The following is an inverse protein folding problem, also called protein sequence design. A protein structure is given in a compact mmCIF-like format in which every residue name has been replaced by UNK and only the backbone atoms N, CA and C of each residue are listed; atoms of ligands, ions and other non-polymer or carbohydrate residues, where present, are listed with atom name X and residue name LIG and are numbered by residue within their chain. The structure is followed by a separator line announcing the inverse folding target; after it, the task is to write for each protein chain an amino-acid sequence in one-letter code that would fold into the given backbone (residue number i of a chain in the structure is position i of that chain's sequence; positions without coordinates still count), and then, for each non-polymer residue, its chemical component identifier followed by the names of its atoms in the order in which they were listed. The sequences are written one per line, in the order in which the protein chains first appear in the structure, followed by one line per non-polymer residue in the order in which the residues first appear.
data_IF_180065727968
#
_entry.id   IF_180065727968
#
_cell.length_a   1.000
_cell.length_b   1.000
_cell.length_c   1.000
_cell.angle_alpha   90.00
_cell.angle_beta   90.00
_cell.angle_gamma   90.00
#
_symmetry.space_group_name_H-M   'P 1'
#
loop_
_entity.id
_entity.type
_entity.pdbx_description
1 polymer ?
#
# COMPACT_ATOMS: atom_id res chain seq x y z
N UNK A 1 40.25 27.71 3.13
CA UNK A 1 39.41 26.28 3.71
C UNK A 1 38.10 26.23 3.16
N UNK A 2 37.45 25.09 3.85
CA UNK A 2 36.34 25.06 3.40
C UNK A 2 35.24 25.25 4.20
N UNK A 3 34.53 26.67 3.66
CA UNK A 3 33.60 27.47 4.88
C UNK A 3 32.23 26.30 5.29
N UNK A 4 31.82 26.22 6.91
CA UNK A 4 30.71 25.51 7.20
C UNK A 4 29.66 25.41 5.84
N UNK A 5 29.41 23.98 5.81
CA UNK A 5 27.82 24.38 4.75
C UNK A 5 26.99 23.05 5.38
N UNK A 6 25.94 22.78 5.24
CA UNK A 6 24.67 22.03 5.29
C UNK A 6 24.75 21.36 3.87
N UNK A 7 24.60 20.29 4.00
CA UNK A 7 24.54 18.84 2.72
C UNK A 7 22.44 18.44 2.88
N UNK A 8 21.54 19.02 2.32
CA UNK A 8 20.55 18.37 1.77
C UNK A 8 19.89 16.96 1.03
N UNK A 9 20.53 15.81 1.47
CA UNK A 9 20.32 14.78 0.30
C UNK A 9 18.71 13.85 0.13
N UNK A 10 18.95 13.54 -0.80
CA UNK A 10 17.23 13.54 -0.99
C UNK A 10 17.29 12.15 -1.50
N UNK A 11 17.01 11.21 -1.06
CA UNK A 11 17.30 9.62 -1.51
C UNK A 11 15.51 9.22 -1.59
N UNK A 12 16.15 8.35 -2.59
CA UNK A 12 14.82 7.95 -3.80
C UNK A 12 15.19 6.01 -3.69
N UNK A 13 13.93 5.54 -3.04
CA UNK A 13 14.06 3.90 -3.16
C UNK A 13 13.57 3.25 -3.77
N UNK A 14 14.32 2.55 -4.49
CA UNK A 14 14.07 1.38 -5.59
C UNK A 14 14.38 -0.17 -4.86
N UNK A 15 13.26 -0.93 -5.22
CA UNK A 15 13.35 -2.16 -4.57
C UNK A 15 14.24 -2.81 -5.22
N UNK A 16 14.96 -4.06 -4.86
CA UNK A 16 15.57 -5.05 -5.26
C UNK A 16 14.20 -6.08 -5.85
N UNK A 17 15.05 -7.25 -6.63
CA UNK A 17 14.15 -8.36 -6.97
C UNK A 17 13.20 -9.14 -5.85
N UNK A 18 14.39 -9.24 -4.81
CA UNK A 18 14.16 -10.27 -3.29
C UNK A 18 13.32 -9.98 -2.56
N UNK A 19 13.55 -8.11 -2.87
CA UNK A 19 12.30 -7.57 -1.85
C UNK A 19 11.24 -7.74 -2.60
N UNK A 20 10.62 -7.68 -3.84
CA UNK A 20 9.70 -7.15 -4.31
C UNK A 20 8.81 -9.02 -4.21
N UNK A 21 9.65 -10.08 -4.39
CA UNK A 21 9.73 -11.47 -4.16
C UNK A 21 8.77 -11.68 -2.83
N UNK A 22 9.63 -11.42 -1.93
CA UNK A 22 9.67 -11.22 -1.09
C UNK A 22 7.56 -10.85 -0.74
N UNK A 23 8.07 -9.59 -0.76
CA UNK A 23 6.55 -8.95 -0.45
C UNK A 23 4.90 -9.73 -1.30
N UNK A 24 5.20 -10.55 -2.05
CA UNK A 24 4.56 -10.89 -3.20
C UNK A 24 4.14 -12.45 -2.63
N UNK A 25 5.06 -12.86 -2.00
CA UNK A 25 5.06 -14.03 -0.88
C UNK A 25 4.32 -14.11 0.07
N UNK A 26 4.49 -13.01 0.88
CA UNK A 26 3.41 -12.41 2.37
C UNK A 26 2.30 -12.41 2.04
N UNK A 27 2.14 -11.65 0.73
CA UNK A 27 0.31 -11.49 0.34
C UNK A 27 -0.10 -12.81 -0.43
N UNK A 28 0.47 -13.07 -1.22
CA UNK A 28 -0.03 -15.20 -1.48
C UNK A 28 0.01 -16.01 -0.46
N UNK A 29 0.30 -15.71 0.78
CA UNK A 29 0.57 -16.33 2.33
C UNK A 29 -0.95 -16.06 2.68
N UNK A 30 -1.34 -14.26 3.10
CA UNK A 30 -2.58 -14.18 3.18
C UNK A 30 -3.35 -13.97 2.83
N UNK A 31 -4.01 -14.55 1.43
CA UNK A 31 -4.89 -14.87 0.82
C UNK A 31 -4.91 -16.11 0.44
N UNK A 32 -4.35 -17.20 1.03
CA UNK A 32 -4.51 -18.56 1.24
C UNK A 32 -3.97 -18.91 -0.36
N UNK A 33 -3.36 -18.44 -1.26
CA UNK A 33 -2.63 -19.00 -2.66
C UNK A 33 -1.56 -19.32 -2.93
N UNK A 34 -0.95 -20.11 -4.01
CA UNK A 34 0.21 -20.52 -4.04
C UNK A 34 -0.13 -22.41 -3.15
N UNK A 35 -1.13 -22.83 -3.12
CA UNK A 35 -0.88 -24.31 -2.68
C UNK A 35 -0.46 -25.45 -3.19
N UNK A 36 0.07 -25.39 -4.42
CA UNK A 36 0.20 -26.29 -5.52
C UNK A 36 1.84 -26.79 -4.57
N UNK A 37 1.67 -28.24 -4.77
CA UNK A 37 2.76 -28.99 -4.08
C UNK A 37 4.06 -29.75 -5.16
N UNK A 38 5.08 -29.28 -4.96
CA UNK A 38 6.25 -30.02 -6.28
C UNK A 38 5.66 -31.46 -6.21
N UNK A 39 5.42 -32.44 -7.94
CA UNK A 39 5.04 -33.59 -8.13
C UNK A 39 5.74 -33.83 -9.38
N UNK A 40 6.52 -34.82 -9.20
CA UNK A 40 7.60 -35.62 -10.36
C UNK A 40 7.07 -36.88 -10.56
N UNK A 41 5.79 -36.87 -11.21
CA UNK A 41 4.99 -37.77 -11.79
C UNK A 41 5.81 -38.81 -13.03
N UNK A 42 6.98 -38.06 -13.48
CA UNK A 42 7.41 -38.07 -14.51
C UNK A 42 9.04 -38.82 -14.16
N UNK A 43 9.08 -39.13 -12.24
CA UNK A 43 9.97 -39.86 -11.86
C UNK A 43 11.31 -41.27 -12.19
N UNK A 44 12.12 -40.97 -12.95
CA UNK A 44 12.60 -42.73 -13.35
C UNK A 44 13.79 -42.77 -12.13
N UNK A 45 13.97 -43.84 -12.60
CA UNK A 45 15.00 -44.70 -11.61
C UNK A 45 16.06 -43.68 -11.59
N UNK A 46 16.81 -42.94 -10.30
CA UNK A 46 17.63 -42.16 -10.50
C UNK A 46 19.70 -43.48 -10.41
N UNK A 47 20.22 -42.70 -11.28
CA UNK A 47 21.92 -43.24 -11.32
C UNK A 47 22.68 -43.26 -9.61
N UNK A 48 22.35 -42.14 -8.79
CA UNK A 48 22.87 -41.91 -7.63
C UNK A 48 21.75 -41.43 -6.61
N UNK A 49 21.21 -42.02 -5.70
CA UNK A 49 20.24 -41.32 -5.25
C UNK A 49 20.23 -40.56 -4.04
N UNK A 50 21.56 -39.80 -4.09
CA UNK A 50 21.72 -38.31 -3.47
C UNK A 50 21.84 -37.43 -4.16
N UNK A 51 21.95 -37.93 -5.71
CA UNK A 51 21.96 -36.65 -6.69
C UNK A 51 20.50 -35.88 -6.78
N UNK A 52 20.25 -34.55 -6.76
CA UNK A 52 19.43 -33.63 -7.02
C UNK A 52 19.72 -33.58 -8.98
N UNK A 53 19.34 -33.72 -9.41
CA UNK A 53 19.11 -33.63 -11.33
C UNK A 53 18.25 -32.28 -11.36
N UNK A 54 19.26 -32.13 -12.88
CA UNK A 54 18.92 -30.95 -13.59
C UNK A 54 17.23 -31.00 -13.92
N UNK A 55 16.51 -31.62 -13.77
CA UNK A 55 15.04 -31.75 -13.82
C UNK A 55 14.04 -31.79 -13.28
N UNK A 56 14.86 -32.06 -11.59
CA UNK A 56 14.28 -31.55 -10.30
C UNK A 56 14.43 -29.93 -10.48
N UNK A 57 15.88 -29.53 -10.42
CA UNK A 57 15.71 -28.18 -10.00
C UNK A 57 14.87 -27.09 -11.38
N UNK A 58 14.56 -27.94 -12.76
CA UNK A 58 13.78 -27.29 -13.83
C UNK A 58 12.06 -27.27 -13.51
N UNK A 59 11.90 -28.72 -12.86
CA UNK A 59 10.46 -28.55 -12.29
C UNK A 59 10.49 -27.34 -10.92
N UNK A 60 11.06 -27.47 -10.15
CA UNK A 60 11.34 -26.54 -9.25
C UNK A 60 11.18 -25.00 -10.16
N UNK A 61 11.78 -24.53 -10.75
CA UNK A 61 11.74 -23.40 -11.13
C UNK A 61 10.53 -23.11 -12.37
N UNK A 62 9.90 -24.25 -12.85
CA UNK A 62 8.21 -24.22 -13.08
C UNK A 62 7.31 -23.93 -12.28
N UNK A 63 7.35 -24.64 -10.89
CA UNK A 63 6.72 -24.67 -9.98
C UNK A 63 6.67 -23.16 -9.37
N UNK A 64 7.88 -21.78 -9.15
CA UNK A 64 7.74 -21.16 -8.83
C UNK A 64 7.49 -20.23 -9.81
N UNK A 65 7.70 -20.01 -11.10
CA UNK A 65 6.97 -19.22 -12.27
C UNK A 65 5.43 -19.15 -12.10
N UNK A 66 4.94 -20.96 -11.91
CA UNK A 66 3.47 -20.97 -11.97
C UNK A 66 2.53 -19.95 -11.25
N UNK A 67 3.62 -20.41 -9.86
CA UNK A 67 3.08 -19.51 -8.59
C UNK A 67 3.15 -18.03 -8.41
N UNK A 68 4.05 -17.00 -9.62
CA UNK A 68 4.12 -15.79 -9.70
C UNK A 68 3.10 -15.59 -10.96
N UNK A 69 2.45 -16.66 -11.66
CA UNK A 69 1.65 -16.11 -12.66
C UNK A 69 0.21 -16.29 -11.76
N UNK A 70 0.14 -17.45 -10.61
CA UNK A 70 -1.29 -17.62 -9.97
C UNK A 70 -1.29 -16.13 -8.83
N UNK A 71 -0.25 -15.70 -9.11
CA UNK A 71 -0.16 -14.18 -7.81
C UNK A 71 -0.87 -12.60 -8.68
N UNK A 72 -0.93 -13.12 -9.85
CA UNK A 72 -1.82 -11.97 -10.54
C UNK A 72 -2.86 -10.95 -10.32
N UNK A 73 -3.72 -11.63 -9.55
CA UNK A 73 -4.62 -10.77 -8.98
C UNK A 73 -4.62 -9.94 -7.61
N UNK A 74 -3.03 -10.48 -7.43
CA UNK A 74 -2.41 -9.41 -5.98
C UNK A 74 -1.61 -9.18 -6.13
N UNK A 75 -0.93 -8.52 -7.16
CA UNK A 75 0.34 -8.38 -7.31
C UNK A 75 0.37 -6.53 -7.67
N UNK A 76 -0.57 -6.04 -8.04
CA UNK A 76 -0.96 -4.42 -7.49
C UNK A 76 -1.29 -4.19 -6.37
N UNK A 77 -1.69 -5.11 -5.12
CA UNK A 77 -1.87 -5.16 -3.81
C UNK A 77 -0.67 -5.13 -3.24
N UNK A 78 0.36 -6.00 -3.24
CA UNK A 78 1.99 -6.73 -2.63
C UNK A 78 2.71 -5.53 -3.29
N UNK A 79 2.60 -4.90 -4.85
CA UNK A 79 3.79 -3.68 -5.06
C UNK A 79 3.42 -1.98 -4.15
N UNK A 80 1.71 -2.04 -3.96
CA UNK A 80 1.12 -0.71 -3.67
C UNK A 80 1.26 -0.55 -1.92
N UNK A 81 1.51 -2.03 -1.03
CA UNK A 81 1.84 -2.42 0.30
C UNK A 81 3.42 -1.31 -0.02
N UNK A 82 4.23 -2.66 -0.47
CA UNK A 82 5.25 -2.63 -0.36
C UNK A 82 5.99 -0.79 -0.61
N UNK A 83 5.47 -0.07 -1.58
CA UNK A 83 5.77 0.99 -1.99
C UNK A 83 5.53 2.25 -1.04
N UNK A 84 4.90 1.97 -0.37
CA UNK A 84 3.59 2.62 0.60
C UNK A 84 4.26 2.80 2.15
N UNK A 85 4.51 1.26 2.54
CA UNK A 85 5.29 1.12 3.56
C UNK A 85 6.17 2.36 4.45
N UNK A 86 5.80 2.61 5.84
CA UNK A 86 5.84 3.35 6.61
C UNK A 86 7.47 3.16 6.52
N UNK A 87 8.46 3.96 6.86
CA UNK A 87 9.89 3.86 7.12
C UNK A 87 10.18 3.56 8.46
N UNK A 88 10.74 2.21 8.78
CA UNK A 88 11.60 2.25 9.93
C UNK A 88 12.03 3.57 10.80
N UNK A 89 12.57 4.60 10.30
CA UNK A 89 13.05 6.28 11.52
C UNK A 89 11.79 6.77 11.23
N UNK A 90 10.74 6.60 10.44
CA UNK A 90 9.28 7.18 11.07
C UNK A 90 8.74 7.17 11.78
N UNK A 91 8.71 5.55 11.69
CA UNK A 91 7.63 4.87 12.59
C UNK A 91 6.82 5.51 14.00
N UNK A 92 8.17 5.65 14.63
CA UNK A 92 7.33 6.59 16.11
C UNK A 92 7.06 7.38 16.06
N UNK A 93 7.24 8.88 15.00
CA UNK A 93 6.42 10.11 14.77
C UNK A 93 5.21 9.58 13.66
N UNK A 94 5.29 8.69 12.99
CA UNK A 94 3.61 8.34 12.62
C UNK A 94 2.70 8.21 13.27
N UNK A 95 2.85 7.30 14.39
CA UNK A 95 2.37 6.71 15.26
C UNK A 95 1.86 7.85 16.30
N UNK A 96 2.63 8.84 16.31
CA UNK A 96 1.65 9.91 17.17
C UNK A 96 0.86 10.79 16.05
N UNK A 97 0.99 10.75 14.77
CA UNK A 97 -0.30 11.19 14.22
C UNK A 97 -1.64 10.42 14.11
N UNK A 98 -1.79 9.61 14.84
CA UNK A 98 -2.76 8.45 14.68
C UNK A 98 -4.32 8.88 15.93
N UNK A 99 -5.34 9.01 15.50
CA UNK A 99 -6.72 9.81 16.11
C UNK A 99 -7.14 8.46 16.29
N UNK A 100 -8.05 9.11 17.01
CA UNK A 100 -9.31 8.54 17.23
C UNK A 100 -10.16 8.45 16.05
N UNK A 101 -11.14 7.40 15.95
CA UNK A 101 -12.41 6.47 14.80
C UNK A 101 -13.35 8.35 14.81
N UNK A 102 -13.42 8.42 13.55
CA UNK A 102 -14.24 9.63 13.74
C UNK A 102 -14.87 9.63 12.43
N UNK A 103 -16.25 9.44 13.06
CA UNK A 103 -17.58 9.48 12.15
C UNK A 103 -17.80 10.22 10.95
N UNK A 104 -18.20 9.79 9.88
CA UNK A 104 -18.47 11.14 8.57
C UNK A 104 -19.37 12.29 9.07
N UNK A 105 -20.32 12.71 10.18
CA UNK A 105 -20.95 13.39 10.21
C UNK A 105 -20.14 14.39 11.52
N UNK A 106 -19.27 13.94 11.64
CA UNK A 106 -18.01 14.40 13.14
C UNK A 106 -16.80 15.38 11.73
N UNK A 107 -16.87 14.78 11.08
CA UNK A 107 -16.06 15.02 10.20
C UNK A 107 -16.82 16.10 9.27
N UNK A 108 -17.74 16.51 8.90
CA UNK A 108 -18.76 17.60 8.29
C UNK A 108 -18.75 18.32 9.30
N UNK A 109 -18.88 18.01 10.32
CA UNK A 109 -19.05 19.51 11.58
C UNK A 109 -17.96 19.89 11.28
N UNK A 110 -16.37 19.88 11.31
CA UNK A 110 -15.14 19.80 11.23
C UNK A 110 -14.77 21.19 10.25
N UNK A 111 -15.23 20.26 8.95
CA UNK A 111 -15.43 21.03 7.52
C UNK A 111 -16.33 22.79 7.80
N UNK A 112 -17.52 22.44 8.28
CA UNK A 112 -18.63 23.43 8.49
C UNK A 112 -17.78 24.32 9.44
N UNK A 113 -17.10 24.20 10.23
CA UNK A 113 -16.71 25.13 11.20
C UNK A 113 -15.23 25.58 10.54
N UNK A 114 -15.00 25.54 9.62
CA UNK A 114 -13.86 25.66 8.71
C UNK A 114 -12.51 25.26 8.58
N UNK A 115 -12.22 23.94 9.59
CA UNK A 115 -10.94 23.37 9.72
C UNK A 115 -10.69 22.99 8.12
N UNK A 116 -9.36 22.36 7.56
CA UNK A 116 -8.82 22.10 6.73
C UNK A 116 -7.79 21.20 7.32
N UNK A 117 -8.06 19.59 6.71
CA UNK A 117 -7.12 18.69 6.54
C UNK A 117 -6.33 19.10 6.07
N UNK A 118 -4.58 18.59 6.75
CA UNK A 118 -3.15 18.37 5.97
C UNK A 118 -3.13 17.18 6.08
N UNK A 119 -2.08 16.72 4.67
CA UNK A 119 -1.67 15.19 4.61
C UNK A 119 -0.81 15.21 5.11
N UNK A 120 -0.33 13.98 6.18
CA UNK A 120 0.59 13.69 7.05
C UNK A 120 2.37 13.17 5.81
N UNK A 121 2.78 13.93 6.43
CA UNK A 121 4.58 13.58 5.37
C UNK A 121 4.48 12.64 5.68
N UNK A 122 4.34 11.94 6.72
CA UNK A 122 5.32 10.74 7.64
C UNK A 122 5.01 9.24 6.75
N UNK A 123 3.61 9.50 6.04
CA UNK A 123 3.06 8.30 5.43
C UNK A 123 3.16 8.41 4.09
N UNK A 124 3.30 7.66 3.12
CA UNK A 124 3.46 7.29 1.50
C UNK A 124 1.95 7.16 1.21
N UNK A 125 1.38 7.57 0.22
CA UNK A 125 0.26 7.63 -0.59
C UNK A 125 0.63 6.86 -1.75
N UNK A 126 0.14 6.01 -2.34
CA UNK A 126 -0.17 5.48 -3.73
C UNK A 126 -1.98 5.05 -4.25
N UNK A 127 -2.40 5.07 -5.35
CA UNK A 127 -3.66 4.00 -5.93
C UNK A 127 -3.30 3.72 -7.06
N UNK A 128 -4.12 3.12 -7.52
CA UNK A 128 -4.23 2.11 -8.49
C UNK A 128 -5.87 2.19 -9.22
N UNK A 129 -6.01 1.63 -10.14
CA UNK A 129 -7.38 1.48 -10.44
C UNK A 129 -7.06 0.71 -11.86
N UNK A 130 -7.76 -0.38 -11.74
CA UNK A 130 -8.81 -1.30 -12.86
C UNK A 130 -9.99 -0.85 -13.19
N UNK A 131 -10.70 -2.26 -14.31
CA UNK A 131 -11.74 -1.94 -14.62
C UNK A 131 -12.96 -2.61 -13.75
N UNK A 132 -12.11 -3.31 -12.82
CA UNK A 132 -13.39 -3.79 -11.29
C UNK A 132 -13.30 -2.86 -10.02
N UNK A 133 -12.04 -2.24 -10.14
CA UNK A 133 -11.69 -1.82 -8.36
C UNK A 133 -10.92 -0.93 -8.28
N UNK A 134 -10.91 0.09 -7.64
CA UNK A 134 -9.78 1.27 -7.40
C UNK A 134 -9.37 0.60 -6.03
N UNK A 135 -7.75 0.95 -5.91
CA UNK A 135 -7.15 0.78 -4.61
C UNK A 135 -6.60 2.15 -3.93
N UNK A 136 -6.48 1.92 -2.98
CA UNK A 136 -5.93 3.24 -2.24
C UNK A 136 -4.58 2.32 -1.08
N UNK A 137 -3.44 3.02 -1.36
CA UNK A 137 -2.22 2.25 -0.28
C UNK A 137 -1.82 3.79 0.52
N UNK A 138 -1.85 3.19 1.66
CA UNK A 138 -0.92 4.06 2.77
C UNK A 138 -0.46 3.48 3.63
N UNK A 139 0.67 3.95 4.31
CA UNK A 139 1.32 2.88 5.63
C UNK A 139 1.55 1.33 5.18
N UNK A 140 1.60 1.09 4.18
CA UNK A 140 1.97 -0.66 4.12
C UNK A 140 0.67 -1.26 3.77
N UNK A 141 -0.59 -0.95 4.15
CA UNK A 141 -2.11 -0.73 4.06
C UNK A 141 -2.47 -0.83 2.77
N UNK A 142 -3.96 -1.57 3.10
CA UNK A 142 -4.84 -1.67 0.80
C UNK A 142 -6.19 -1.46 1.59
N UNK A 143 -6.95 -0.23 1.33
CA UNK A 143 -8.43 -0.24 1.08
C UNK A 143 -8.59 -0.01 -0.38
N UNK A 144 -9.55 -1.05 -0.62
CA UNK A 144 -10.37 -1.55 -1.77
C UNK A 144 -11.65 -0.26 -1.85
N UNK A 145 -11.94 0.35 -3.11
CA UNK A 145 -13.35 1.39 -3.27
C UNK A 145 -14.00 0.87 -4.73
N UNK A 146 -15.26 0.54 -4.84
CA UNK A 146 -16.19 0.36 -6.01
C UNK A 146 -15.42 1.43 -7.47
N UNK A 147 -16.05 1.07 -8.48
CA UNK A 147 -15.06 2.06 -9.47
C UNK A 147 -15.70 3.26 -9.97
N UNK A 148 -16.82 3.42 -9.58
CA UNK A 148 -17.84 4.34 -9.31
C UNK A 148 -16.98 5.51 -8.56
N UNK A 149 -16.34 4.79 -7.69
CA UNK A 149 -16.24 6.59 -6.31
C UNK A 149 -14.78 6.18 -6.36
N UNK A 150 -14.07 5.66 -7.70
CA UNK A 150 -12.02 5.42 -8.08
C UNK A 150 -11.70 6.44 -8.06
N UNK A 151 -13.20 7.64 -8.99
CA UNK A 151 -12.45 9.27 -9.56
C UNK A 151 -12.09 10.05 -8.41
N UNK A 152 -12.70 9.56 -6.70
CA UNK A 152 -11.77 10.13 -5.77
C UNK A 152 -10.40 10.40 -5.44
N UNK A 153 -10.20 9.01 -5.90
CA UNK A 153 -8.55 8.16 -5.34
C UNK A 153 -7.53 9.76 -5.13
N UNK A 154 -7.46 10.22 -6.66
CA UNK A 154 -6.40 11.69 -6.87
C UNK A 154 -6.36 12.61 -5.72
N UNK A 155 -8.03 12.98 -5.17
CA UNK A 155 -8.30 13.48 -4.11
C UNK A 155 -7.87 13.18 -2.76
N UNK A 156 -7.82 11.90 -2.21
CA UNK A 156 -7.78 11.34 -1.42
C UNK A 156 -6.13 10.77 -1.30
N UNK A 157 -5.51 11.24 -1.98
CA UNK A 157 -3.80 11.25 -2.02
C UNK A 157 -2.87 11.68 -2.83
N UNK A 158 -3.43 12.49 -3.40
CA UNK A 158 -2.42 13.69 -4.61
C UNK A 158 -2.60 15.11 -3.61
N UNK A 159 -3.22 15.58 -3.17
CA UNK A 159 -3.61 16.61 -2.65
C UNK A 159 -2.61 17.24 -1.17
N UNK A 160 -2.52 18.38 -0.93
CA UNK A 160 -1.95 18.57 0.58
C UNK A 160 -2.40 18.53 1.41
N UNK A 161 -3.90 19.46 0.86
CA UNK A 161 -4.94 19.76 1.69
C UNK A 161 -6.14 19.17 1.20
N UNK A 162 -7.59 19.53 1.77
CA UNK A 162 -8.73 18.92 1.86
C UNK A 162 -9.28 19.76 2.42
N UNK A 163 -9.97 20.73 1.12
CA UNK A 163 -10.87 22.17 2.19
C UNK A 163 -12.12 21.49 2.27
N UNK A 164 -12.95 22.42 2.95
CA UNK A 164 -14.62 22.14 3.17
C UNK A 164 -15.05 21.75 1.44
N UNK A 165 -15.00 22.18 0.47
CA UNK A 165 -15.13 22.26 -0.44
C UNK A 165 -14.92 21.31 -0.91
N UNK A 166 -13.30 20.23 -1.20
CA UNK A 166 -13.34 18.91 -1.77
C UNK A 166 -14.41 18.05 -0.51
N UNK A 167 -14.45 18.20 0.46
CA UNK A 167 -14.86 17.32 0.89
C UNK A 167 -16.39 17.72 1.06
N UNK A 168 -17.49 18.21 0.70
CA UNK A 168 -18.52 18.43 0.01
C UNK A 168 -18.84 17.62 -1.30
N UNK A 169 -17.51 17.55 -2.15
CA UNK A 169 -17.54 16.70 -3.66
C UNK A 169 -17.07 15.07 -3.15
N UNK A 170 -16.25 15.15 -2.26
CA UNK A 170 -16.00 13.63 -1.76
C UNK A 170 -17.10 12.92 -1.02
N UNK A 171 -18.11 13.40 -0.12
CA UNK A 171 -19.22 13.19 0.39
C UNK A 171 -20.52 12.94 -0.28
N UNK A 172 -20.16 13.34 -1.13
CA UNK A 172 -21.28 12.29 -2.51
C UNK A 172 -21.30 10.90 -2.26
N UNK A 173 -20.47 10.69 -2.09
CA UNK A 173 -19.88 8.97 -2.05
C UNK A 173 -19.50 8.30 -0.72
N UNK A 174 -20.61 8.09 -0.24
CA UNK A 174 -20.34 7.25 1.31
C UNK A 174 -19.31 6.55 1.61
N UNK A 175 -18.84 5.97 0.69
CA UNK A 175 -17.54 4.74 0.60
C UNK A 175 -15.82 6.05 0.16
N UNK A 176 -15.97 6.83 -0.18
CA UNK A 176 -14.88 7.90 -0.06
C UNK A 176 -15.05 8.46 1.08
N UNK A 177 -16.32 8.98 1.64
CA UNK A 177 -16.49 9.42 3.28
C UNK A 177 -15.85 8.74 4.17
N UNK A 178 -16.25 7.43 4.63
CA UNK A 178 -15.65 6.19 5.40
C UNK A 178 -14.15 5.96 5.06
N UNK A 179 -13.97 6.14 4.10
CA UNK A 179 -12.22 5.80 4.13
C UNK A 179 -11.43 7.01 4.30
N UNK A 180 -11.87 8.50 3.80
CA UNK A 180 -11.35 9.58 4.87
C UNK A 180 -11.16 9.76 6.05
N UNK A 181 -12.49 9.08 6.60
CA UNK A 181 -12.48 9.13 8.27
C UNK A 181 -11.33 7.97 8.57
N UNK A 182 -11.27 6.47 7.54
CA UNK A 182 -10.26 5.66 8.60
C UNK A 182 -8.60 5.99 8.23
N UNK A 183 -8.62 6.71 6.70
CA UNK A 183 -7.25 7.40 6.67
C UNK A 183 -6.80 8.56 7.99
N UNK A 184 -7.92 9.35 7.93
CA UNK A 184 -7.58 10.27 9.24
C UNK A 184 -7.57 9.80 11.13
N UNK A 185 -8.07 8.70 10.89
CA UNK A 185 -7.36 7.82 12.61
C UNK A 185 -6.50 6.78 12.58
N UNK A 186 -6.12 6.75 11.08
CA UNK A 186 -4.64 5.60 10.32
C UNK A 186 -3.71 6.78 10.31
N UNK A 187 -3.73 8.62 11.04
CA UNK A 187 -2.97 9.50 10.74
C UNK A 187 -2.43 9.78 9.32
N UNK A 188 -2.70 9.01 8.07
CA UNK A 188 -2.64 9.87 7.13
C UNK A 188 -3.46 11.44 6.79
N UNK A 189 -4.32 11.61 7.69
CA UNK A 189 -4.55 13.51 7.46
C UNK A 189 -4.62 13.83 8.62
N UNK A 190 -4.80 14.81 9.21
CA UNK A 190 -4.48 15.90 10.21
C UNK A 190 -5.25 16.97 9.95
N UNK A 191 -5.73 17.55 11.11
CA UNK A 191 -6.81 18.86 11.22
C UNK A 191 -5.55 19.79 11.36
N UNK A 192 -5.12 20.98 10.32
CA UNK A 192 -4.38 21.98 10.50
C UNK A 192 -4.66 22.47 11.71
N UNK A 193 -3.80 22.91 12.46
CA UNK A 193 -3.46 23.95 14.14
C UNK A 193 -4.25 25.16 13.62
N UNK A 194 -4.78 26.26 14.28
CA UNK A 194 -5.13 27.41 14.12
C UNK A 194 -3.12 28.40 14.12
N UNK A 195 -2.23 27.97 14.30
CA UNK A 195 -1.43 28.49 14.60
C UNK A 195 -0.53 28.46 13.57
N UNK A 196 0.14 27.52 12.38
CA UNK A 196 0.79 27.66 11.43
C UNK A 196 -0.01 28.13 9.79
#
# INVERSE_FOLDING_TARGET
ALDDGMTFSFGFRAPSRVELLDSVINNMLEQDLGKQRYSDDDLVVASHQSEIDSDAVSRLKVLLHNAIDDAEPILTQALGKFVTETKESLANIASETLSDEITVDELEQQFAQGQVLTRSLYHRFAWSKNDGQGQLFMAGESYCIDTTNSNNLPLLTENKEITNTDWQQLKTDQASAELLCRLLAEGGWYWQDETD
#
